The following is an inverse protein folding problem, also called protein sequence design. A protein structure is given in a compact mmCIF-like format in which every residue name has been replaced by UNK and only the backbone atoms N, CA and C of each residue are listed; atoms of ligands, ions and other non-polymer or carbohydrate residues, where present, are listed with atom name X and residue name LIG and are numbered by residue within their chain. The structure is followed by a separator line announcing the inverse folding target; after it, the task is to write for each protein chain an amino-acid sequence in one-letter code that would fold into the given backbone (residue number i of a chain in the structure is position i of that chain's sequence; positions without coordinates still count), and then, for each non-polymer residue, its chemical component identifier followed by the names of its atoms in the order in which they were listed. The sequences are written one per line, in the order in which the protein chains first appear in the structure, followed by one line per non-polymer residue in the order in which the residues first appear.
data_IF_790276313268
#
_entry.id   IF_790276313268
#
_cell.length_a   1.000
_cell.length_b   1.000
_cell.length_c   1.000
_cell.angle_alpha   90.00
_cell.angle_beta   90.00
_cell.angle_gamma   90.00
#
_symmetry.space_group_name_H-M   'P 1'
#
loop_
_entity.id
_entity.type
_entity.pdbx_description
1 polymer ?
#
# COMPACT_ATOMS: atom_id res chain seq x y z
N UNK A 1 7.73 22.33 -11.27
CA UNK A 1 7.90 21.22 -9.93
C UNK A 1 7.45 21.06 -8.51
N UNK A 2 6.92 21.86 -7.85
CA UNK A 2 6.13 21.70 -6.91
C UNK A 2 4.71 20.70 -6.79
N UNK A 3 4.06 20.71 -8.21
CA UNK A 3 2.82 20.22 -8.74
C UNK A 3 3.04 18.62 -8.68
N UNK A 4 4.22 18.26 -9.04
CA UNK A 4 4.80 16.91 -9.48
C UNK A 4 5.05 15.86 -7.99
N UNK A 5 5.39 16.61 -7.14
CA UNK A 5 6.04 15.85 -6.10
C UNK A 5 4.62 15.86 -5.00
N UNK A 6 3.48 16.75 -5.23
CA UNK A 6 2.53 17.17 -3.95
C UNK A 6 1.49 15.56 -4.28
N UNK A 7 1.84 15.13 -5.41
CA UNK A 7 0.80 14.33 -6.53
C UNK A 7 1.56 12.79 -6.18
N UNK A 8 2.96 12.49 -6.31
CA UNK A 8 3.57 11.50 -6.49
C UNK A 8 4.04 10.90 -5.66
N UNK A 9 4.10 11.18 -4.26
CA UNK A 9 3.79 10.54 -3.17
C UNK A 9 2.98 9.81 -2.44
N UNK A 10 1.52 9.99 -2.94
CA UNK A 10 0.56 9.70 -2.97
C UNK A 10 0.05 8.57 -3.11
N UNK A 11 0.00 8.50 -5.17
CA UNK A 11 -0.26 8.70 -6.09
C UNK A 11 0.43 7.29 -6.31
N UNK A 12 1.81 7.06 -5.47
CA UNK A 12 2.94 6.22 -5.16
C UNK A 12 2.06 4.71 -4.29
N UNK A 13 1.89 5.38 -2.81
CA UNK A 13 1.06 4.67 -2.10
C UNK A 13 -0.48 4.22 -2.61
N UNK A 14 -0.88 4.90 -3.26
CA UNK A 14 -2.16 4.54 -3.51
C UNK A 14 -1.90 3.62 -4.79
N UNK A 15 -1.23 3.27 -5.66
CA UNK A 15 -1.02 2.65 -6.99
C UNK A 15 -0.79 1.48 -6.09
N UNK A 16 0.00 1.25 -5.46
CA UNK A 16 0.27 0.03 -4.59
C UNK A 16 -0.60 -0.76 -4.24
N UNK A 17 -1.20 0.50 -2.91
CA UNK A 17 -2.58 -0.01 -2.52
C UNK A 17 -3.92 -0.35 -3.68
N UNK A 18 -4.26 0.42 -4.34
CA UNK A 18 -5.56 0.07 -5.17
C UNK A 18 -5.09 -1.57 -6.14
N UNK A 19 -4.39 -0.88 -6.76
CA UNK A 19 -3.84 -1.69 -7.98
C UNK A 19 -3.05 -2.77 -7.54
N UNK A 20 -2.51 -2.63 -7.33
CA UNK A 20 -1.32 -3.85 -6.61
C UNK A 20 -1.95 -4.79 -5.36
N UNK A 21 -2.92 -3.95 -4.95
CA UNK A 21 -3.81 -4.89 -3.68
C UNK A 21 -2.31 -5.41 -2.71
N UNK A 22 -1.13 -4.49 -2.37
CA UNK A 22 -0.38 -4.50 -1.57
C UNK A 22 -0.01 -3.01 -0.74
N UNK A 23 0.58 -3.61 0.44
CA UNK A 23 1.12 -1.97 1.64
C UNK A 23 2.91 -2.54 1.46
N UNK A 24 3.63 -1.51 1.00
CA UNK A 24 5.29 -1.99 0.89
C UNK A 24 5.71 -2.52 2.42
N UNK A 25 5.01 -1.77 3.49
CA UNK A 25 5.69 -2.15 4.51
C UNK A 25 6.71 -2.13 5.01
N UNK A 26 7.91 -1.31 4.20
CA UNK A 26 8.71 -0.32 4.43
C UNK A 26 9.55 0.57 3.44
N UNK A 27 8.36 1.10 3.17
CA UNK A 27 8.29 2.85 2.15
C UNK A 27 9.61 3.77 2.20
N UNK A 28 10.54 3.91 2.07
CA UNK A 28 11.13 4.91 2.27
C UNK A 28 11.98 5.54 1.12
N UNK A 29 12.54 6.56 1.42
CA UNK A 29 13.27 7.08 -0.51
C UNK A 29 14.34 6.64 -0.99
N UNK A 30 15.12 5.45 -0.01
CA UNK A 30 16.01 4.59 -0.61
C UNK A 30 15.66 3.57 -1.32
N UNK A 31 13.58 2.97 -0.88
CA UNK A 31 13.34 1.94 -2.17
C UNK A 31 12.17 2.33 -3.14
N UNK A 32 12.88 3.58 -3.42
CA UNK A 32 12.25 4.30 -4.46
C UNK A 32 13.39 4.88 -5.60
N UNK A 33 13.47 4.18 -6.69
CA UNK A 33 14.53 4.65 -8.33
C UNK A 33 13.65 5.90 -8.54
N UNK A 34 14.35 6.63 -8.85
CA UNK A 34 13.88 7.82 -10.22
C UNK A 34 14.50 7.74 -11.58
N UNK A 35 13.80 7.29 -12.89
CA UNK A 35 14.42 6.76 -13.68
C UNK A 35 13.34 7.89 -14.85
N UNK A 36 13.97 8.57 -16.29
CA UNK A 36 13.06 8.64 -17.06
C UNK A 36 11.92 9.07 -16.83
N UNK A 37 11.37 9.70 -15.96
CA UNK A 37 10.42 10.96 -15.45
C UNK A 37 9.78 9.95 -14.70
N UNK A 38 10.26 8.64 -14.57
CA UNK A 38 8.89 8.21 -13.43
C UNK A 38 9.76 7.07 -12.34
N UNK A 39 8.52 7.41 -11.54
CA UNK A 39 9.10 6.41 -10.17
C UNK A 39 9.39 4.74 -10.15
N UNK A 40 10.38 4.24 -9.73
CA UNK A 40 10.36 2.67 -9.80
C UNK A 40 10.15 2.26 -7.87
N UNK A 41 9.69 1.48 -7.64
CA UNK A 41 9.22 0.72 -6.44
C UNK A 41 10.18 -0.71 -6.46
N UNK A 42 11.00 -0.60 -5.62
CA UNK A 42 11.96 -1.75 -5.03
C UNK A 42 11.96 -2.48 -4.19
N UNK A 43 12.66 -3.77 -3.63
CA UNK A 43 12.55 -4.47 -2.44
C UNK A 43 10.92 -5.01 -1.99
N UNK A 44 10.26 -4.75 -2.49
CA UNK A 44 8.88 -5.60 -2.21
C UNK A 44 9.52 -7.17 -1.59
N UNK A 45 10.11 -7.51 -0.79
CA UNK A 45 10.02 -8.63 -0.79
C UNK A 45 9.44 -8.72 0.88
N UNK A 46 9.40 -7.39 1.49
CA UNK A 46 8.66 -6.86 2.42
C UNK A 46 7.14 -7.15 2.81
N UNK A 47 6.78 -6.74 1.51
CA UNK A 47 5.47 -6.61 0.78
C UNK A 47 4.33 -7.00 2.08
N UNK A 48 3.21 -6.54 2.40
CA UNK A 48 2.35 -7.68 2.61
C UNK A 48 1.14 -6.79 2.33
N UNK A 49 -0.14 -8.15 2.02
CA UNK A 49 -1.03 -8.16 1.46
C UNK A 49 -2.20 -6.76 2.51
N UNK A 50 -3.25 -6.25 1.96
CA UNK A 50 -3.57 -5.48 2.52
C UNK A 50 -4.96 -5.90 4.29
N UNK A 51 -5.06 -7.08 4.18
CA UNK A 51 -5.57 -7.75 5.19
C UNK A 51 -5.09 -8.62 6.16
N UNK A 52 -3.30 -8.32 6.20
CA UNK A 52 -2.45 -8.41 7.21
C UNK A 52 -3.04 -8.30 8.39
N UNK A 53 -2.98 -8.52 9.65
CA UNK A 53 -3.38 -8.00 10.68
C UNK A 53 -2.55 -6.08 11.12
N UNK A 54 -1.51 -5.98 10.56
CA UNK A 54 -1.30 -4.59 10.88
C UNK A 54 -0.91 -4.23 9.51
N UNK A 55 -1.47 -4.35 8.81
CA UNK A 55 -1.09 -3.45 7.29
C UNK A 55 -1.56 -2.44 7.34
N UNK A 56 -2.34 -1.82 7.85
CA UNK A 56 -2.82 -0.18 8.63
C UNK A 56 -1.63 0.44 9.23
N UNK A 57 -1.35 -0.53 10.00
CA UNK A 57 0.01 0.08 10.53
C UNK A 57 0.98 0.00 10.09
N UNK A 58 1.18 -0.77 9.14
CA UNK A 58 2.72 -0.41 8.06
C UNK A 58 2.39 0.27 7.18
N UNK A 59 0.83 0.72 6.57
CA UNK A 59 0.50 1.93 5.39
C UNK A 59 0.64 3.02 6.09
N UNK A 60 0.32 3.53 7.14
CA UNK A 60 0.33 4.34 8.47
C UNK A 60 2.03 4.88 8.50
N UNK A 61 2.83 3.64 8.69
CA UNK A 61 4.92 4.56 8.43
C UNK A 61 5.33 4.55 7.17
N UNK A 62 4.68 4.02 6.36
CA UNK A 62 4.79 4.15 4.83
C UNK A 62 4.28 5.75 4.56
N UNK A 63 3.34 6.39 5.23
CA UNK A 63 3.06 7.71 4.76
C UNK A 63 3.39 8.57 5.17
N UNK A 64 4.18 8.31 6.93
CA UNK A 64 4.69 8.99 7.23
C UNK A 64 6.21 9.32 6.99
N UNK A 65 6.94 8.27 6.35
CA UNK A 65 8.02 7.98 5.82
C UNK A 65 7.99 9.24 4.74
N UNK A 66 6.92 9.13 4.03
CA UNK A 66 6.93 9.62 2.40
C UNK A 66 6.75 11.07 2.39
N UNK A 67 5.74 11.38 3.86
CA UNK A 67 5.30 12.82 4.37
C UNK A 67 6.91 13.86 4.40
N UNK A 68 7.58 12.88 5.19
CA UNK A 68 8.85 13.44 5.72
C UNK A 68 9.84 13.16 4.88
N UNK A 69 9.42 13.31 3.60
CA UNK A 69 10.97 12.66 3.08
C UNK A 69 10.80 14.26 1.96
N UNK A 70 8.96 14.24 2.09
CA UNK A 70 9.07 14.93 0.80
C UNK A 70 9.02 16.84 1.48
N UNK A 71 8.37 17.15 2.57
CA UNK A 71 8.67 18.22 3.27
C UNK A 71 9.92 18.54 3.67
N UNK A 72 11.28 17.06 3.94
CA UNK A 72 12.46 17.73 4.26
C UNK A 72 13.01 18.44 2.47
N UNK A 73 12.13 18.39 1.64
CA UNK A 73 13.18 18.72 0.23
C UNK A 73 12.26 20.01 -0.02
N UNK A 74 11.51 20.26 0.93
CA UNK A 74 10.34 21.71 0.55
C UNK A 74 9.45 21.89 -0.10
N UNK A 75 8.85 20.64 -0.58
CA UNK A 75 7.61 19.82 -1.10
C UNK A 75 6.50 20.32 -0.40
N UNK A 76 5.04 20.78 -0.75
CA UNK A 76 4.12 20.76 0.04
C UNK A 76 3.50 19.46 -0.01
N UNK A 77 3.58 18.27 1.30
CA UNK A 77 3.27 17.46 1.60
C UNK A 77 1.61 17.27 2.23
N UNK A 78 0.78 15.99 2.18
CA UNK A 78 -0.25 16.19 3.03
C UNK A 78 0.30 15.99 4.09
N UNK A 79 -0.43 15.92 5.70
CA UNK A 79 0.10 15.65 6.91
C UNK A 79 -0.24 14.05 6.30
N UNK A 80 0.39 13.35 7.26
CA UNK A 80 0.36 11.54 7.32
C UNK A 80 -0.91 10.94 7.69
N UNK A 81 -2.00 11.64 8.63
CA UNK A 81 -2.81 11.18 8.83
C UNK A 81 -4.22 11.14 7.49
N UNK A 82 -3.74 12.67 6.93
CA UNK A 82 -4.35 12.87 5.65
C UNK A 82 -4.31 12.27 4.33
N UNK A 83 -3.02 11.83 4.15
CA UNK A 83 -2.46 10.88 2.98
C UNK A 83 -3.09 9.59 3.76
N UNK A 84 -2.70 8.86 4.71
CA UNK A 84 -3.54 7.71 5.01
C UNK A 84 -4.85 7.55 4.66
N UNK A 85 -5.86 8.54 5.02
CA UNK A 85 -6.93 8.72 4.83
C UNK A 85 -7.43 8.77 3.45
N UNK A 86 -6.24 9.57 2.84
CA UNK A 86 -6.37 9.18 1.26
C UNK A 86 -6.56 8.01 0.28
N UNK A 87 -5.23 7.27 1.04
CA UNK A 87 -4.83 5.84 0.26
C UNK A 87 -6.12 4.88 0.54
N UNK A 88 -5.92 4.63 2.20
CA UNK A 88 -7.14 4.01 3.04
C UNK A 88 -8.45 3.72 3.01
N UNK A 89 -9.26 5.20 2.44
CA UNK A 89 -10.62 5.43 2.55
C UNK A 89 -10.86 5.79 4.15
N UNK A 90 -10.12 5.80 5.19
CA UNK A 90 -10.74 5.31 6.27
C UNK A 90 -10.12 6.55 6.85
N UNK A 91 -11.14 7.13 8.09
CA UNK A 91 -10.97 7.93 9.01
C UNK A 91 -9.42 7.82 10.03
N UNK A 92 -8.62 8.78 10.05
CA UNK A 92 -7.64 8.66 10.63
C UNK A 92 -7.63 10.43 11.41
N UNK A 93 -7.53 11.12 12.27
CA UNK A 93 -7.51 12.02 13.32
C UNK A 93 -5.93 11.99 14.06
N UNK A 94 -5.61 13.42 14.20
CA UNK A 94 -4.28 13.38 15.40
C UNK A 94 -5.14 13.76 16.28
N UNK A 95 -6.14 13.94 16.64
CA UNK A 95 -6.84 14.11 17.78
C UNK A 95 -6.56 13.08 19.17
N UNK A 96 -5.88 11.82 18.49
CA UNK A 96 -5.56 10.69 19.95
C UNK A 96 -4.60 9.75 19.33
N UNK A 97 -4.38 8.76 20.21
CA UNK A 97 -3.35 7.81 19.86
C UNK A 97 -3.55 7.02 18.98
N UNK A 98 -2.62 7.20 17.83
CA UNK A 98 -2.57 7.02 16.48
C UNK A 98 -2.84 5.62 16.31
N UNK A 99 -1.50 5.06 17.34
CA UNK A 99 -1.45 3.35 17.05
C UNK A 99 -2.97 3.00 17.95
N UNK A 100 -3.87 3.33 18.67
CA UNK A 100 -4.88 3.18 19.14
C UNK A 100 -5.99 2.90 17.87
N UNK A 101 -6.04 4.37 17.49
CA UNK A 101 -7.00 4.47 16.47
C UNK A 101 -6.95 3.30 15.01
N UNK A 102 -5.31 3.04 14.78
CA UNK A 102 -4.66 2.12 13.99
C UNK A 102 -4.93 0.53 14.51
N UNK A 103 -5.32 0.32 15.38
CA UNK A 103 -5.52 -1.18 16.11
C UNK A 103 -7.09 -1.27 16.03
N UNK A 104 -8.13 -0.11 16.49
CA UNK A 104 -9.32 -0.28 16.02
C UNK A 104 -9.67 -0.19 14.94
N UNK A 105 -9.17 0.48 13.39
CA UNK A 105 -9.36 0.06 12.47
C UNK A 105 -8.86 -1.00 11.66
N UNK A 106 -8.21 -1.63 11.93
CA UNK A 106 -7.77 -2.95 11.86
C UNK A 106 -8.77 -3.98 12.43
N UNK A 107 -9.10 -4.03 13.83
CA UNK A 107 -10.23 -4.90 13.95
C UNK A 107 -10.84 -5.08 14.05
N UNK A 108 -11.45 -3.67 13.45
CA UNK A 108 -13.23 -3.34 12.63
C UNK A 108 -13.03 -3.50 11.27
N UNK A 109 -11.95 -3.56 10.24
CA UNK A 109 -11.81 -4.15 9.03
C UNK A 109 -11.52 -5.31 8.41
N UNK A 110 -11.12 -6.67 9.29
CA UNK A 110 -10.68 -7.56 9.68
C UNK A 110 -11.79 -8.57 9.30
N UNK A 111 -13.14 -8.57 9.52
CA UNK A 111 -14.33 -9.07 8.67
C UNK A 111 -14.52 -9.03 7.40
N UNK A 112 -14.58 -7.54 7.25
CA UNK A 112 -14.75 -7.49 5.66
C UNK A 112 -13.61 -7.69 4.73
N UNK A 113 -12.45 -7.39 5.32
CA UNK A 113 -11.16 -7.39 4.65
C UNK A 113 -11.16 -9.49 4.47
N UNK A 114 -11.07 -9.77 5.42
CA UNK A 114 -11.22 -11.46 5.07
C UNK A 114 -12.99 -11.67 4.37
N UNK A 115 -13.70 -11.04 3.97
CA UNK A 115 -14.64 -11.69 3.32
C UNK A 115 -14.28 -11.06 1.73
N UNK A 116 -13.51 -10.38 1.28
CA UNK A 116 -13.00 -9.63 0.37
C UNK A 116 -12.20 -10.68 -0.31
N UNK A 117 -11.22 -11.44 0.20
CA UNK A 117 -9.71 -12.10 0.04
C UNK A 117 -10.36 -13.62 -0.17
N UNK A 118 -11.46 -13.81 0.19
CA UNK A 118 -12.65 -15.36 -0.27
C UNK A 118 -12.85 -15.08 -1.58
N UNK A 119 -13.63 -13.60 -1.61
CA UNK A 119 -14.06 -13.38 -3.01
C UNK A 119 -12.94 -13.12 -4.32
N UNK A 120 -11.84 -12.69 -3.91
CA UNK A 120 -10.65 -12.55 -4.70
C UNK A 120 -10.31 -13.90 -4.90
N UNK A 121 -10.37 -14.68 -3.78
CA UNK A 121 -9.53 -16.47 -4.48
C UNK A 121 -10.61 -16.71 -5.10
N UNK A 122 -11.88 -16.71 -5.02
CA UNK A 122 -12.70 -17.24 -5.51
C UNK A 122 -12.86 -16.66 -6.81
N UNK A 123 -12.69 -15.92 -7.51
CA UNK A 123 -12.90 -14.94 -8.36
C UNK A 123 -11.83 -15.30 -9.29
N UNK A 124 -10.43 -15.83 -8.36
CA UNK A 124 -9.24 -16.11 -9.10
C UNK A 124 -9.01 -17.50 -9.79
N UNK A 125 -10.05 -18.12 -9.10
CA UNK A 125 -10.09 -19.88 -9.00
C UNK A 125 -11.36 -20.10 -10.31
N UNK A 126 -12.45 -19.38 -10.94
CA UNK A 126 -12.96 -19.19 -11.25
C UNK A 126 -12.58 -18.72 -12.83
N UNK A 127 -11.43 -17.79 -13.14
CA UNK A 127 -11.05 -16.73 -13.93
C UNK A 127 -9.94 -18.41 -14.18
N UNK A 128 -9.47 -19.24 -13.52
CA UNK A 128 -8.00 -19.81 -14.06
C UNK A 128 -8.87 -21.46 -15.18
N UNK A 129 -9.83 -21.58 -15.28
CA UNK A 129 -10.25 -23.10 -16.14
C UNK A 129 -10.42 -22.02 -17.42
N UNK A 130 -9.44 -21.74 -18.53
CA UNK A 130 -9.48 -22.42 -19.82
C UNK A 130 -8.19 -21.54 -20.36
N UNK A 131 -6.68 -22.53 -20.74
CA UNK A 131 -5.57 -22.41 -21.66
C UNK A 131 -4.51 -23.31 -20.88
N UNK A 132 -4.93 -24.45 -21.21
CA UNK A 132 -3.97 -25.50 -21.50
C UNK A 132 -3.04 -25.36 -21.55
N UNK A 133 -1.48 -24.70 -20.71
CA UNK A 133 -0.61 -25.04 -21.20
C UNK A 133 0.23 -25.66 -20.56
N UNK A 134 0.66 -27.07 -20.97
CA UNK A 134 1.76 -28.03 -20.95
C UNK A 134 2.84 -27.55 -20.34
N UNK A 135 2.97 -27.67 -19.29
CA UNK A 135 4.17 -26.99 -18.41
C UNK A 135 5.33 -28.61 -18.43
N UNK A 136 6.02 -28.58 -19.08
CA UNK A 136 6.48 -29.93 -19.14
C UNK A 136 7.61 -30.59 -17.84
N UNK A 137 7.17 -31.34 -16.76
CA UNK A 137 7.76 -31.55 -15.69
C UNK A 137 9.16 -32.52 -16.38
N UNK A 138 10.06 -31.77 -16.07
CA UNK A 138 11.52 -32.23 -16.23
C UNK A 138 11.83 -32.94 -15.21
N UNK A 139 11.65 -34.35 -14.62
CA UNK A 139 12.03 -34.94 -13.82
C UNK A 139 13.53 -35.57 -14.34
N UNK A 140 14.33 -35.35 -13.41
CA UNK A 140 15.87 -35.81 -13.12
C UNK A 140 15.99 -36.70 -12.41
#
# INVERSE_FOLDING_TARGET
MAYIARFLGGWMTQTMYEKCHLVHADLSEYNILYHDGACWFIDVSQSVEPFHPEALTFLYRDCVNITNFFSGKGVAALSPEELFSHISGLPLTDQSDISLQLAELEKSEQPRRRGQHRALEAALFLEGDDDGVDIPVVTS
#
